data_IF_008681446976
#
_entry.id   IF_008681446976
#
_cell.length_a   1.000
_cell.length_b   1.000
_cell.length_c   1.000
_cell.angle_alpha   90.00
_cell.angle_beta   90.00
_cell.angle_gamma   90.00
#
_symmetry.space_group_name_H-M   'P 1'
#
loop_
_entity.id
_entity.type
_entity.pdbx_description
1 polymer ?
#
# COMPACT_ATOMS: atom_id res chain seq x y z
N UNK A 1 -17.50 21.06 -13.62
CA UNK A 1 -18.40 22.02 -13.25
C UNK A 1 -19.53 21.93 -12.47
N UNK A 2 -19.90 20.60 -12.27
CA UNK A 2 -20.69 20.45 -11.48
C UNK A 2 -21.13 20.68 -10.13
N UNK A 3 -19.72 20.32 -9.24
CA UNK A 3 -18.76 20.32 -7.76
C UNK A 3 -18.95 21.65 -7.01
N UNK A 4 -18.43 22.92 -7.96
CA UNK A 4 -18.79 24.52 -7.30
C UNK A 4 -20.29 24.58 -7.55
N UNK A 5 -21.37 23.91 -7.82
CA UNK A 5 -22.39 24.52 -7.53
C UNK A 5 -23.12 23.66 -6.17
N UNK A 6 -22.70 22.80 -5.40
CA UNK A 6 -23.07 22.04 -4.25
C UNK A 6 -22.45 21.18 -3.27
N UNK A 7 -21.18 22.28 -3.13
CA UNK A 7 -20.01 22.23 -2.17
C UNK A 7 -19.99 23.29 -1.41
N UNK A 8 -19.84 23.90 -0.50
CA UNK A 8 -19.55 24.92 -0.04
C UNK A 8 -18.42 24.67 0.52
N UNK A 9 -16.84 25.24 0.11
CA UNK A 9 -15.61 25.18 0.65
C UNK A 9 -15.70 25.17 2.54
N UNK A 10 -15.39 24.53 2.58
CA UNK A 10 -15.21 23.95 4.13
C UNK A 10 -13.75 24.56 4.82
N UNK A 11 -13.08 25.26 3.90
CA UNK A 11 -11.83 25.79 4.55
C UNK A 11 -12.05 27.26 4.43
N UNK A 12 -11.67 27.54 5.54
CA UNK A 12 -12.08 29.22 6.10
C UNK A 12 -10.38 29.81 5.74
N UNK A 13 -10.70 31.29 4.34
CA UNK A 13 -10.08 32.03 3.85
C UNK A 13 -8.87 32.57 4.37
N UNK A 14 -8.66 32.59 5.96
CA UNK A 14 -7.19 32.43 6.43
C UNK A 14 -6.43 31.30 6.11
N UNK A 15 -6.70 30.02 6.20
CA UNK A 15 -5.69 28.72 5.99
C UNK A 15 -6.03 28.43 4.50
N UNK A 16 -6.18 29.22 3.59
CA UNK A 16 -6.25 29.37 1.85
C UNK A 16 -4.60 29.37 1.49
N UNK A 17 -4.10 27.95 1.06
CA UNK A 17 -2.69 28.85 0.46
C UNK A 17 -3.07 29.08 -0.74
N UNK A 18 -2.92 30.37 -1.19
CA UNK A 18 -2.78 30.63 -2.02
C UNK A 18 -1.45 30.01 -3.32
N UNK A 19 -1.36 29.32 -4.06
CA UNK A 19 -1.20 28.46 -4.64
C UNK A 19 0.42 29.21 -5.81
N UNK A 20 1.07 29.31 -5.05
CA UNK A 20 2.31 29.39 -5.76
C UNK A 20 3.44 28.30 -6.07
N UNK A 21 3.53 27.86 -7.27
CA UNK A 21 4.08 26.66 -7.21
C UNK A 21 5.68 26.69 -6.24
N UNK A 22 5.95 27.11 -5.82
CA UNK A 22 7.59 27.16 -4.60
C UNK A 22 6.87 27.06 -3.44
N UNK A 23 5.63 27.18 -3.28
CA UNK A 23 4.53 26.78 -1.52
C UNK A 23 4.11 25.54 -2.15
N UNK A 24 4.37 25.03 -2.81
CA UNK A 24 3.69 23.50 -3.57
C UNK A 24 5.00 22.35 -3.02
N UNK A 25 5.90 23.21 -3.91
CA UNK A 25 7.05 22.25 -3.73
C UNK A 25 7.94 22.09 -2.29
N UNK A 26 8.18 23.17 -1.12
CA UNK A 26 8.02 23.71 -0.13
C UNK A 26 7.45 22.65 0.82
N UNK A 27 6.00 22.68 0.49
CA UNK A 27 5.26 21.41 1.11
C UNK A 27 5.51 20.19 0.94
N UNK A 28 5.85 19.58 -0.33
CA UNK A 28 6.31 18.16 -0.66
C UNK A 28 7.54 18.20 -0.30
N UNK A 29 8.42 18.87 0.69
CA UNK A 29 9.57 18.44 1.00
C UNK A 29 9.31 18.67 2.56
N UNK A 30 8.05 19.37 3.16
CA UNK A 30 8.01 19.17 4.71
C UNK A 30 7.06 17.73 4.90
N UNK A 31 6.51 17.47 3.90
CA UNK A 31 6.03 16.33 3.96
C UNK A 31 7.00 15.04 3.86
N UNK A 32 8.22 15.50 3.25
CA UNK A 32 8.76 14.11 2.77
C UNK A 32 9.57 13.57 4.19
N UNK A 33 10.02 14.75 4.66
CA UNK A 33 10.60 15.05 5.98
C UNK A 33 9.96 13.97 7.50
N UNK A 34 9.24 13.71 7.04
CA UNK A 34 8.04 12.78 7.77
C UNK A 34 8.68 11.57 7.64
N UNK A 35 10.17 11.04 7.96
CA UNK A 35 10.33 9.19 7.93
C UNK A 35 9.48 8.05 7.98
N UNK A 36 8.37 8.49 8.59
CA UNK A 36 6.97 7.56 8.81
C UNK A 36 5.91 7.43 7.54
N UNK A 37 5.81 8.81 7.12
CA UNK A 37 5.29 8.81 6.26
C UNK A 37 5.69 8.31 5.21
N UNK A 38 7.02 8.40 4.91
CA UNK A 38 8.19 7.76 3.40
C UNK A 38 7.51 6.48 3.84
N UNK A 39 7.66 5.79 4.76
CA UNK A 39 7.02 4.27 5.08
C UNK A 39 5.96 3.83 4.52
N UNK A 40 4.73 4.39 4.59
CA UNK A 40 3.77 4.27 4.43
C UNK A 40 3.67 4.53 2.66
N UNK A 41 4.30 5.35 2.39
CA UNK A 41 4.41 5.74 0.82
C UNK A 41 5.11 4.87 0.21
N UNK A 42 6.34 4.18 0.50
CA UNK A 42 7.03 3.05 -0.20
C UNK A 42 6.41 1.64 0.45
N UNK A 43 5.99 1.97 1.36
CA UNK A 43 4.93 0.16 1.45
C UNK A 43 3.86 0.46 0.23
N UNK A 44 3.22 1.40 0.26
CA UNK A 44 2.04 1.09 -0.38
C UNK A 44 2.41 1.32 -1.91
N UNK A 45 3.58 2.30 -2.28
CA UNK A 45 4.04 1.97 -3.78
C UNK A 45 4.76 0.80 -4.31
N UNK A 46 5.03 -0.57 -3.51
CA UNK A 46 5.25 -1.75 -3.53
C UNK A 46 4.31 -2.50 -3.70
N UNK A 47 3.10 -2.29 -2.73
CA UNK A 47 1.68 -2.95 -3.34
C UNK A 47 1.30 -2.39 -4.51
N UNK A 48 1.44 -1.05 -5.05
CA UNK A 48 0.45 -1.34 -5.95
C UNK A 48 1.75 -1.54 -7.38
N UNK A 49 3.12 -1.87 -7.26
CA UNK A 49 3.38 -2.60 -8.45
C UNK A 49 3.20 -4.44 -8.28
N UNK A 50 2.72 -4.62 -7.33
CA UNK A 50 2.03 -5.99 -6.96
C UNK A 50 0.61 -5.52 -8.24
N UNK A 51 -0.31 -4.61 -7.98
CA UNK A 51 -1.04 -4.37 -8.51
C UNK A 51 -1.15 -4.18 -9.82
N UNK A 52 -0.13 -3.49 -10.30
CA UNK A 52 0.21 -2.79 -11.67
C UNK A 52 1.01 -4.15 -12.59
N UNK A 53 1.66 -4.94 -12.02
CA UNK A 53 2.30 -5.95 -12.44
C UNK A 53 0.70 -7.13 -13.21
N UNK A 54 0.32 -7.39 -12.00
CA UNK A 54 -0.73 -7.97 -12.63
C UNK A 54 -1.80 -7.37 -13.98
N UNK A 55 -2.14 -6.04 -13.56
CA UNK A 55 -2.88 -5.55 -14.60
C UNK A 55 -2.21 -5.69 -15.87
N UNK A 56 -1.28 -5.60 -16.04
CA UNK A 56 -0.57 -5.94 -17.08
C UNK A 56 0.01 -7.40 -18.07
N UNK A 57 0.19 -8.53 -16.96
CA UNK A 57 0.09 -9.96 -17.10
C UNK A 57 -1.09 -10.59 -16.79
N UNK A 58 -2.18 -10.28 -16.50
CA UNK A 58 -3.32 -11.00 -16.56
C UNK A 58 -3.86 -10.90 -17.87
N UNK A 59 -3.88 -10.65 -19.25
CA UNK A 59 -4.66 -10.17 -20.05
C UNK A 59 -3.52 -11.56 -20.89
N UNK A 60 -2.20 -11.68 -20.75
CA UNK A 60 -1.25 -12.43 -21.48
C UNK A 60 -1.91 -13.73 -20.86
N UNK A 61 -1.92 -14.05 -19.52
CA UNK A 61 -1.83 -15.48 -19.00
C UNK A 61 -3.26 -15.74 -18.94
N UNK A 62 -4.10 -15.02 -19.05
CA UNK A 62 -5.54 -15.47 -18.63
C UNK A 62 -5.82 -16.23 -20.10
N UNK A 63 -5.52 -14.84 -21.18
CA UNK A 63 -6.07 -15.26 -22.86
C UNK A 63 -5.18 -16.36 -23.27
N UNK A 64 -4.17 -16.07 -23.35
CA UNK A 64 -3.13 -16.36 -24.04
C UNK A 64 -2.51 -17.81 -23.74
N UNK A 65 -2.15 -17.99 -22.31
CA UNK A 65 -1.66 -18.93 -21.86
C UNK A 65 -2.80 -19.97 -21.31
N UNK A 66 -3.71 -19.27 -21.08
CA UNK A 66 -4.66 -20.60 -20.55
C UNK A 66 -6.02 -20.61 -21.87
N UNK A 67 -5.80 -19.47 -22.60
CA UNK A 67 -6.95 -19.92 -23.49
C UNK A 67 -8.00 -19.22 -23.04
N UNK A 68 -7.81 -18.53 -22.55
CA UNK A 68 -10.02 -17.80 -22.18
C UNK A 68 -9.55 -16.52 -23.09
N UNK A 69 -11.24 -16.72 -23.57
CA UNK A 69 -12.14 -15.33 -23.80
C UNK A 69 -11.99 -14.29 -23.32
N UNK A 70 -11.91 -12.80 -23.87
CA UNK A 70 -11.66 -11.60 -23.19
C UNK A 70 -13.37 -11.63 -22.34
N UNK A 71 -14.40 -12.08 -22.60
CA UNK A 71 -15.39 -12.04 -21.77
C UNK A 71 -14.91 -13.11 -20.61
N UNK A 72 -14.47 -14.25 -20.29
CA UNK A 72 -14.09 -14.95 -19.40
C UNK A 72 -13.17 -14.27 -18.33
N UNK A 73 -11.62 -13.07 -19.18
CA UNK A 73 -11.24 -12.63 -19.04
C UNK A 73 -11.85 -11.58 -17.94
N UNK A 74 -12.93 -10.90 -18.22
CA UNK A 74 -13.41 -9.53 -17.84
C UNK A 74 -14.14 -10.01 -16.56
N UNK A 75 -14.94 -11.32 -16.47
CA UNK A 75 -15.01 -11.87 -14.96
C UNK A 75 -13.95 -11.88 -14.17
N UNK A 76 -12.95 -12.80 -14.72
CA UNK A 76 -12.29 -13.04 -13.30
C UNK A 76 -11.61 -11.65 -13.03
N UNK A 77 -11.12 -10.57 -13.59
CA UNK A 77 -10.89 -9.71 -13.23
C UNK A 77 -11.80 -8.70 -12.37
N UNK A 78 -13.35 -8.57 -12.89
CA UNK A 78 -14.32 -8.29 -11.96
C UNK A 78 -14.35 -8.86 -10.30
N UNK A 79 -14.16 -10.18 -10.66
CA UNK A 79 -14.35 -11.21 -9.02
C UNK A 79 -12.79 -10.78 -8.30
N UNK A 80 -11.13 -10.45 -9.45
CA UNK A 80 -10.49 -9.77 -8.36
C UNK A 80 -10.69 -8.53 -7.51
N UNK A 81 -11.18 -7.69 -8.73
CA UNK A 81 -11.55 -6.13 -7.97
C UNK A 81 -12.33 -6.48 -7.07
N UNK A 82 -13.66 -7.36 -6.63
CA UNK A 82 -14.56 -7.11 -5.52
C UNK A 82 -13.31 -7.96 -4.32
N UNK A 83 -12.52 -8.92 -4.27
CA UNK A 83 -11.80 -9.09 -3.73
C UNK A 83 -10.91 -8.13 -2.64
N UNK A 84 -10.55 -7.11 -3.51
CA UNK A 84 -9.63 -6.10 -3.21
C UNK A 84 -11.09 -4.57 -2.36
N UNK A 85 -12.06 -4.56 -3.39
CA UNK A 85 -13.05 -4.00 -2.64
C UNK A 85 -13.60 -4.41 -1.11
N UNK A 86 -13.77 -5.75 -0.98
CA UNK A 86 -14.32 -6.43 0.25
C UNK A 86 -12.96 -6.14 1.63
N UNK A 87 -12.15 -6.65 0.88
CA UNK A 87 -10.49 -6.24 1.70
C UNK A 87 -10.80 -4.52 2.17
N UNK A 88 -10.73 -3.79 1.82
CA UNK A 88 -10.63 -2.83 1.88
C UNK A 88 -11.75 -2.15 3.14
N UNK A 89 -13.33 -3.08 2.78
CA UNK A 89 -13.81 -2.68 3.95
C UNK A 89 -13.72 -3.47 5.03
N UNK A 90 -13.11 -4.37 4.87
CA UNK A 90 -13.31 -4.84 6.27
C UNK A 90 -12.11 -4.86 6.86
N UNK A 91 -11.02 -3.74 5.92
CA UNK A 91 -10.08 -2.94 7.05
C UNK A 91 -10.62 -2.27 7.84
N UNK A 92 -11.47 -1.38 7.43
CA UNK A 92 -11.98 -0.47 8.35
C UNK A 92 -12.66 -0.72 9.63
N UNK A 93 -13.30 -2.35 9.85
CA UNK A 93 -13.19 -3.02 11.24
C UNK A 93 -12.47 -2.95 12.20
N UNK A 94 -11.02 -2.99 11.98
CA UNK A 94 -9.54 -3.16 12.92
C UNK A 94 -9.65 -2.25 13.32
N UNK A 95 -9.50 -2.19 14.83
CA UNK A 95 -8.96 -1.17 15.83
C UNK A 95 -8.13 -0.47 15.74
N UNK A 96 -7.07 -1.14 15.01
CA UNK A 96 -5.45 -0.65 14.62
C UNK A 96 -5.12 -0.63 13.38
N UNK A 97 -5.42 0.43 12.60
CA UNK A 97 -5.24 -0.03 11.07
C UNK A 97 -3.20 -0.14 10.70
N UNK A 98 -2.97 -0.04 11.67
CA UNK A 98 -0.94 -1.56 11.63
C UNK A 98 -1.11 -2.47 11.98
N UNK A 99 -2.23 -3.15 12.45
CA UNK A 99 -2.62 -4.99 12.10
C UNK A 99 -3.20 -5.03 11.02
N UNK A 100 -3.96 -4.10 10.46
CA UNK A 100 -4.55 -4.43 9.62
C UNK A 100 -3.71 -4.75 7.92
N UNK A 101 -2.91 -3.45 8.01
CA UNK A 101 -1.80 -3.27 7.36
C UNK A 101 -0.46 -4.12 7.10
N UNK A 102 -0.19 -4.60 8.74
CA UNK A 102 0.50 -5.82 8.69
C UNK A 102 0.10 -7.49 8.06
N UNK A 103 -0.92 -7.25 8.92
CA UNK A 103 -1.75 -8.69 8.11
C UNK A 103 -1.48 -9.15 6.91
N UNK A 104 -2.15 -7.90 6.34
CA UNK A 104 -2.59 -7.68 4.74
C UNK A 104 -0.93 -8.04 4.06
N UNK A 105 -0.17 -7.03 4.35
CA UNK A 105 1.64 -7.29 3.89
C UNK A 105 2.08 -8.81 3.84
N UNK A 106 1.29 -8.90 5.55
CA UNK A 106 2.21 -10.70 5.29
C UNK A 106 1.44 -12.21 4.18
N UNK A 107 0.40 -11.43 4.37
CA UNK A 107 -0.75 -12.24 3.86
C UNK A 107 0.45 -12.05 2.03
N UNK A 108 -0.10 -10.84 1.82
CA UNK A 108 0.59 -10.61 0.16
C UNK A 108 2.08 -11.11 0.11
N UNK A 109 2.83 -11.56 1.05
CA UNK A 109 4.21 -11.69 0.71
C UNK A 109 4.15 -13.41 0.78
N UNK A 110 2.83 -14.15 1.17
CA UNK A 110 2.86 -15.67 1.59
C UNK A 110 2.32 -15.81 0.11
N UNK A 111 1.05 -15.19 -0.44
CA UNK A 111 0.79 -15.67 -1.49
C UNK A 111 1.29 -15.38 -2.42
N UNK A 112 2.09 -14.18 -3.04
CA UNK A 112 2.89 -14.07 -3.76
C UNK A 112 4.24 -14.81 -3.98
N UNK A 113 4.53 -15.81 -2.93
CA UNK A 113 5.76 -16.81 -2.67
C UNK A 113 5.17 -18.28 -3.51
N UNK A 114 3.57 -18.00 -3.46
CA UNK A 114 3.13 -19.03 -3.83
C UNK A 114 2.48 -19.19 -5.12
N UNK A 115 1.96 -17.89 -5.60
CA UNK A 115 1.93 -17.26 -6.63
C UNK A 115 2.85 -17.51 -7.68
N UNK A 116 4.11 -16.96 -7.57
CA UNK A 116 5.68 -17.18 -8.50
C UNK A 116 5.68 -18.85 -8.45
N UNK A 117 5.42 -20.05 -7.48
CA UNK A 117 5.61 -21.43 -7.71
C UNK A 117 4.75 -22.08 -8.51
N UNK A 118 3.27 -21.07 -8.64
CA UNK A 118 2.36 -21.93 -9.03
C UNK A 118 2.73 -21.28 -11.03
N UNK A 119 3.07 -20.10 -11.10
CA UNK A 119 3.40 -19.83 -12.68
C UNK A 119 4.44 -20.48 -13.16
N UNK A 120 5.33 -20.57 -12.43
CA UNK A 120 7.01 -20.92 -13.01
C UNK A 120 6.97 -22.79 -13.16
N UNK A 121 5.62 -23.46 -12.44
CA UNK A 121 5.16 -24.69 -12.66
C UNK A 121 4.12 -25.12 -13.46
N UNK A 122 3.37 -23.89 -13.99
CA UNK A 122 2.36 -23.57 -14.97
C UNK A 122 0.97 -24.49 -14.51
N UNK A 123 0.55 -24.16 -13.26
CA UNK A 123 -0.56 -25.30 -12.28
C UNK A 123 -1.54 -24.77 -13.40
N UNK A 124 -2.58 -25.61 -13.11
CA UNK A 124 -3.94 -25.42 -13.18
C UNK A 124 -4.45 -23.82 -13.00
N UNK A 125 -5.07 -23.34 -14.22
CA UNK A 125 -5.86 -21.92 -13.91
C UNK A 125 -6.37 -21.58 -12.77
N UNK A 126 -7.59 -22.62 -12.19
CA UNK A 126 -8.52 -22.50 -10.57
C UNK A 126 -7.40 -22.42 -9.74
N UNK A 127 -6.14 -22.99 -9.48
CA UNK A 127 -5.21 -23.12 -8.22
C UNK A 127 -4.59 -21.29 -8.62
N UNK A 128 -4.55 -21.21 -9.66
CA UNK A 128 -3.54 -19.53 -9.70
C UNK A 128 -4.56 -18.27 -9.88
N UNK A 129 -5.59 -18.63 -10.42
CA UNK A 129 -7.25 -16.95 -9.95
C UNK A 129 -7.51 -17.41 -8.35
N UNK A 130 -7.25 -18.94 -7.52
CA UNK A 130 -7.33 -18.99 -6.12
C UNK A 130 -6.60 -18.26 -5.46
N UNK A 131 -5.19 -18.59 -5.44
CA UNK A 131 -4.39 -17.92 -5.00
C UNK A 131 -4.13 -16.27 -5.26
N UNK A 132 -5.02 -16.29 -6.65
CA UNK A 132 -4.08 -14.39 -6.80
C UNK A 132 -5.28 -13.68 -6.25
N UNK A 133 -6.71 -14.14 -6.32
CA UNK A 133 -7.94 -13.92 -5.48
C UNK A 133 -7.59 -13.35 -3.95
N UNK A 134 -6.82 -14.13 -3.06
CA UNK A 134 -6.22 -14.28 -1.73
C UNK A 134 -5.10 -13.19 -1.70
N UNK A 135 -4.31 -12.64 -2.98
CA UNK A 135 -2.95 -11.91 -2.78
C UNK A 135 -3.78 -10.86 -3.41
N UNK A 136 -4.65 -10.23 -3.59
CA UNK A 136 -5.31 -9.21 -4.06
C UNK A 136 -6.06 -8.78 -3.19
N UNK A 137 -7.17 -9.73 -2.20
CA UNK A 137 -7.56 -8.82 -0.76
C UNK A 137 -6.31 -8.99 0.13
N UNK A 138 -5.42 -9.25 0.25
CA UNK A 138 -4.38 -9.11 1.18
C UNK A 138 -3.79 -7.93 0.94
N UNK A 139 -3.48 -7.75 -0.82
CA UNK A 139 -3.47 -6.06 -0.73
C UNK A 139 -4.28 -5.35 -0.23
N UNK A 140 -5.55 -5.51 -0.52
CA UNK A 140 -7.31 -4.47 -0.37
C UNK A 140 -6.95 -4.39 1.35
N UNK A 141 -6.38 -4.94 2.02
CA UNK A 141 -6.16 -4.90 3.41
C UNK A 141 -5.23 -3.84 3.62
N UNK A 142 -4.08 -3.84 3.09
CA UNK A 142 -2.99 -2.92 3.05
C UNK A 142 -3.37 -1.78 2.73
N UNK A 143 -3.61 -1.83 1.76
CA UNK A 143 -4.05 -0.33 0.86
C UNK A 143 -4.49 0.52 1.56
N UNK A 144 -6.04 0.41 2.27
CA UNK A 144 -6.91 0.82 3.06
C UNK A 144 -6.02 1.26 4.34
N UNK A 145 -5.10 0.50 4.66
CA UNK A 145 -4.98 0.88 6.37
C UNK A 145 -3.68 1.65 6.05
N UNK A 146 -2.71 1.47 4.86
CA UNK A 146 -1.73 2.72 4.90
C UNK A 146 -2.10 3.72 4.34
N UNK A 147 -3.09 3.50 3.83
CA UNK A 147 -4.44 5.16 3.34
C UNK A 147 -4.22 5.58 4.47
N UNK A 148 -4.90 5.43 5.29
CA UNK A 148 -5.71 6.15 6.81
C UNK A 148 -4.01 6.28 7.54
N UNK A 149 -3.32 5.09 7.28
CA UNK A 149 -1.95 5.81 8.52
C UNK A 149 -1.27 7.14 7.90
N UNK A 150 -1.36 6.79 7.02
CA UNK A 150 -0.21 7.92 5.67
C UNK A 150 -0.94 9.48 5.84
N UNK A 151 -2.40 9.59 5.80
CA UNK A 151 -3.11 10.45 5.91
C UNK A 151 -3.26 11.12 7.66
N UNK A 152 -2.85 10.01 8.70
CA UNK A 152 -3.24 10.65 9.88
C UNK A 152 -1.55 11.33 10.16
N UNK A 153 -0.67 10.91 9.62
CA UNK A 153 0.66 10.97 10.18
C UNK A 153 0.86 12.37 9.62
N UNK A 154 0.13 13.58 8.52
CA UNK A 154 0.08 14.22 7.76
C UNK A 154 -1.04 15.35 8.19
N UNK A 155 -1.81 15.24 8.59
CA UNK A 155 -3.11 15.66 8.89
C UNK A 155 -2.98 17.63 8.34
N UNK A 156 -2.48 17.84 8.59
CA UNK A 156 -2.03 19.49 8.74
C UNK A 156 -1.62 20.20 7.37
N UNK A 157 -1.13 18.80 6.75
CA UNK A 157 -0.93 18.86 5.06
C UNK A 157 -1.77 17.64 3.71
N UNK A 158 -2.93 17.42 4.76
CA UNK A 158 -3.53 15.94 4.24
C UNK A 158 -3.51 15.67 2.14
N UNK A 159 -3.84 17.32 2.18
CA UNK A 159 -3.76 17.66 0.43
C UNK A 159 -2.84 17.52 -0.26
N UNK A 160 -1.32 18.00 0.18
CA UNK A 160 -0.43 17.24 -0.11
C UNK A 160 0.24 16.16 -0.06
N UNK A 161 -0.06 15.53 1.25
CA UNK A 161 0.07 14.10 1.75
C UNK A 161 -0.56 13.38 0.29
N UNK A 162 -2.12 13.48 0.58
CA UNK A 162 -2.50 12.79 -0.61
C UNK A 162 -2.19 12.87 -1.93
N UNK A 163 -1.92 14.17 -2.58
CA UNK A 163 -1.14 13.74 -3.77
C UNK A 163 0.13 12.97 -4.26
N UNK A 164 1.03 13.52 -3.18
CA UNK A 164 2.01 12.66 -3.07
C UNK A 164 2.20 11.27 -3.05
N UNK A 165 0.82 10.48 -2.43
CA UNK A 165 1.23 9.36 -1.93
C UNK A 165 0.23 8.53 -3.17
N UNK A 166 -0.68 9.24 -4.16
CA UNK A 166 -1.33 9.02 -4.95
C UNK A 166 -0.37 8.79 -6.11
N UNK A 167 0.93 10.17 -6.45
CA UNK A 167 1.60 10.02 -7.28
C UNK A 167 2.76 8.52 -7.42
N UNK A 168 3.21 8.63 -5.93
CA UNK A 168 4.53 7.35 -5.66
C UNK A 168 3.74 6.01 -5.95
N UNK A 169 2.45 5.81 -5.81
CA UNK A 169 1.79 4.76 -5.90
C UNK A 169 1.78 4.64 -7.99
N UNK A 170 1.64 5.43 -8.66
CA UNK A 170 1.38 5.60 -10.17
C UNK A 170 2.87 5.18 -10.70
N UNK A 171 3.82 6.34 -9.98
CA UNK A 171 5.16 5.80 -10.10
C UNK A 171 5.26 4.71 -10.05
N UNK A 172 5.54 3.71 -8.98
CA UNK A 172 5.97 2.53 -8.76
C UNK A 172 5.45 1.53 -9.58
N UNK A 173 3.68 1.74 -9.63
CA UNK A 173 3.10 0.57 -11.28
C UNK A 173 3.93 1.48 -12.48
N UNK A 174 4.00 2.19 -13.07
CA UNK A 174 4.44 2.81 -13.81
C UNK A 174 6.02 2.43 -14.14
N UNK A 175 6.72 2.19 -12.97
CA UNK A 175 8.33 1.47 -13.58
C UNK A 175 8.00 -0.20 -13.68
N UNK A 176 7.31 -0.55 -12.94
CA UNK A 176 6.56 -1.85 -12.55
C UNK A 176 6.30 -2.46 -13.33
N UNK A 177 5.31 -2.01 -14.32
CA UNK A 177 4.05 -2.63 -15.48
C UNK A 177 5.71 -2.98 -16.48
N UNK A 178 5.97 -2.12 -17.18
CA UNK A 178 6.69 -2.70 -18.55
C UNK A 178 7.54 -3.65 -17.91
N UNK A 179 8.41 -3.96 -16.51
CA UNK A 179 9.42 -4.96 -16.27
C UNK A 179 8.86 -6.48 -16.37
N UNK A 180 7.37 -6.41 -16.50
CA UNK A 180 6.90 -7.98 -16.76
C UNK A 180 7.10 -8.95 -17.62
N UNK A 181 7.53 -7.94 -19.19
CA UNK A 181 7.62 -7.69 -20.26
C UNK A 181 9.05 -8.37 -20.84
N UNK A 182 9.51 -8.15 -19.68
CA UNK A 182 11.64 -8.50 -19.82
C UNK A 182 12.12 -9.86 -20.33
N UNK A 183 10.96 -10.88 -19.54
CA UNK A 183 11.26 -12.27 -20.03
C UNK A 183 10.32 -13.38 -20.08
N UNK A 184 10.37 -14.17 -19.55
CA UNK A 184 8.82 -15.04 -19.34
C UNK A 184 8.06 -14.51 -18.73
N UNK A 185 6.58 -14.45 -19.16
CA UNK A 185 5.91 -13.65 -18.66
C UNK A 185 5.42 -14.09 -17.52
N UNK A 186 5.22 -15.50 -17.18
CA UNK A 186 4.84 -15.96 -15.84
C UNK A 186 5.40 -16.08 -15.09
N UNK A 187 7.28 -16.36 -15.46
CA UNK A 187 7.94 -16.33 -14.67
C UNK A 187 8.09 -15.09 -13.43
N UNK A 188 8.45 -14.07 -14.66
CA UNK A 188 8.42 -12.84 -14.36
C UNK A 188 7.58 -11.89 -13.46
N UNK A 189 6.11 -12.39 -13.69
CA UNK A 189 5.06 -11.84 -12.87
C UNK A 189 5.44 -12.24 -11.22
N UNK A 190 5.51 -13.95 -11.46
CA UNK A 190 5.80 -14.05 -10.17
C UNK A 190 6.37 -13.56 -9.22
N UNK A 191 7.62 -13.49 -9.95
CA UNK A 191 9.08 -12.88 -9.78
C UNK A 191 8.74 -11.75 -8.57
N UNK A 192 8.00 -10.75 -10.02
CA UNK A 192 7.76 -9.35 -9.35
C UNK A 192 7.11 -9.45 -8.20
N UNK A 193 5.60 -10.06 -8.06
CA UNK A 193 4.64 -10.33 -7.36
C UNK A 193 5.58 -10.26 -5.87
N UNK A 194 6.91 -11.43 -5.79
CA UNK A 194 7.31 -12.21 -4.50
C UNK A 194 8.20 -10.91 -4.12
N UNK A 195 8.97 -10.28 -4.95
CA UNK A 195 10.14 -9.03 -4.78
C UNK A 195 8.88 -8.02 -4.17
N UNK A 196 7.96 -7.30 -4.69
CA UNK A 196 7.18 -6.32 -4.49
C UNK A 196 6.56 -6.40 -2.90
N UNK A 197 6.06 -7.72 -2.94
CA UNK A 197 5.46 -8.36 -1.99
C UNK A 197 6.50 -8.00 -0.38
N UNK A 198 7.73 -8.55 -0.65
CA UNK A 198 8.36 -8.84 0.43
C UNK A 198 9.27 -7.04 0.68
N UNK A 199 9.53 -6.06 -0.36
CA UNK A 199 9.71 -4.88 0.13
C UNK A 199 8.82 -4.23 0.72
N UNK A 200 7.31 -4.29 0.25
CA UNK A 200 5.90 -4.07 1.01
C UNK A 200 5.81 -4.45 2.44
N UNK A 201 6.58 -5.69 2.55
CA UNK A 201 6.28 -6.36 4.00
C UNK A 201 7.50 -5.60 5.02
N UNK A 202 8.66 -4.96 4.14
CA UNK A 202 10.21 -4.47 4.94
C UNK A 202 9.31 -3.53 5.74
N UNK A 203 8.87 -2.17 4.35
CA UNK A 203 8.26 -0.96 5.25
C UNK A 203 7.49 -0.95 5.62
N UNK A 204 6.34 -1.77 6.06
CA UNK A 204 5.33 -1.95 7.07
C UNK A 204 6.11 -2.04 8.44
N UNK A 205 6.65 -3.06 8.09
CA UNK A 205 7.91 -3.44 9.56
C UNK A 205 8.82 -1.99 10.21
N UNK A 206 9.15 -1.41 8.89
CA UNK A 206 10.03 0.02 9.65
C UNK A 206 9.10 0.65 9.78
N UNK A 207 7.71 0.97 9.64
CA UNK A 207 6.98 1.66 9.93
C UNK A 207 6.08 1.73 11.25
N UNK A 208 5.76 0.84 11.84
CA UNK A 208 5.59 0.25 13.23
C UNK A 208 6.58 0.00 13.97
N UNK A 209 7.66 -0.21 13.66
CA UNK A 209 8.89 0.15 14.27
C UNK A 209 9.28 1.70 15.12
N UNK A 210 9.02 2.41 13.66
CA UNK A 210 9.14 4.22 14.38
C UNK A 210 7.45 4.26 15.14
N UNK A 211 6.71 3.34 15.13
CA UNK A 211 5.69 3.88 15.63
C UNK A 211 5.74 3.94 17.41
N UNK A 212 6.44 2.42 17.29
CA UNK A 212 6.63 1.88 19.28
C UNK A 212 8.27 2.69 19.15
N UNK A 213 8.75 3.57 18.74
CA UNK A 213 10.36 4.19 19.43
C UNK A 213 9.52 5.68 19.42
N UNK A 214 8.79 6.28 18.84
CA UNK A 214 8.25 7.43 19.23
C UNK A 214 6.83 7.65 20.46
N UNK A 215 6.53 6.82 20.30
CA UNK A 215 5.36 6.07 21.90
C UNK A 215 6.23 6.00 22.91
N UNK A 216 7.49 5.35 23.27
CA UNK A 216 8.37 5.12 23.98
C UNK A 216 9.18 6.53 24.23
N UNK A 217 9.78 7.32 23.44
CA UNK A 217 10.18 8.48 23.61
C UNK A 217 8.79 9.30 23.93
N UNK A 218 8.07 9.52 23.74
CA UNK A 218 6.86 10.28 24.37
C UNK A 218 6.40 10.02 25.85
N UNK A 219 6.38 8.90 26.07
CA UNK A 219 6.29 8.07 27.08
C UNK A 219 7.60 8.27 28.41
N UNK A 220 8.89 8.47 27.85
CA UNK A 220 9.95 8.56 29.10
C UNK A 220 9.58 10.23 28.83
N UNK A 221 9.45 10.87 28.14
CA UNK A 221 8.97 12.12 28.30
C UNK A 221 7.97 12.97 29.29
N UNK A 222 7.48 12.31 29.08
CA UNK A 222 5.82 12.40 30.28
C UNK A 222 6.38 11.80 32.14
N UNK A 223 7.23 11.10 31.61
CA UNK A 223 7.48 10.54 33.08
C UNK A 223 8.36 11.37 34.12
N UNK A 224 7.69 12.31 34.84
CA UNK A 224 8.72 12.80 35.72
C UNK A 224 9.99 11.89 35.90
N UNK A 225 11.18 12.56 36.55
CA UNK A 225 12.57 12.68 37.05
C UNK A 225 12.63 10.96 37.96
N UNK A 226 11.83 11.32 38.73
CA UNK A 226 11.36 9.80 39.54
C UNK A 226 11.05 8.59 39.59
N UNK A 227 10.07 8.49 38.33
CA UNK A 227 9.63 7.52 37.73
C UNK A 227 10.75 6.71 36.67
N UNK A 228 11.77 7.93 36.10
CA UNK A 228 12.28 7.46 34.98
C UNK A 228 13.45 6.77 35.82
N UNK A 229 13.80 7.00 37.24
CA UNK A 229 14.93 6.14 38.40
C UNK A 229 14.43 4.86 38.41
N UNK A 230 13.51 4.51 39.01
CA UNK A 230 12.89 3.50 39.05
C UNK A 230 12.55 2.78 38.07
N UNK A 231 12.49 2.77 37.00
CA UNK A 231 12.38 2.21 35.78
C UNK A 231 13.07 1.32 35.05
N UNK A 232 14.79 2.34 35.38
CA UNK A 232 15.71 2.04 34.83
C UNK A 232 17.02 1.04 35.21
N UNK A 233 16.03 0.86 36.92
CA UNK A 233 16.65 0.20 37.87
C UNK A 233 16.17 -1.82 37.53
N UNK A 234 15.07 -1.68 36.73
CA UNK A 234 14.34 -2.87 36.60
C UNK A 234 15.17 -3.66 34.88
N UNK A 235 15.71 -2.91 34.35
CA UNK A 235 16.31 -3.03 33.46
C UNK A 235 18.04 -3.86 33.37
N UNK A 236 18.78 -3.75 34.76
CA UNK A 236 19.61 -4.34 35.22
C UNK A 236 19.68 -5.40 35.43
#
# INVERSE_FOLDING_TARGET
MFSNLHFKESLSVDNRKRGNLKSLVSSFGIVLKNRRYVYYVLQMGFAMGVLFANISSSPFIVQQHYGFSAFEFSLFFGINALAIGLAAGLSVKFKNPEHAMFLGSVGMTIMSAVEFVILSNEYHFAVYEAVLFVLLFSMGLTFTASTTLAMDCERANSGTASALFGAAGFAFGGIVSPLVGLGDILSTTGLIFFVCSVCSLCFSVFAMNQTHTNLWGSFKCKMGPVARFVFLRREK
#
